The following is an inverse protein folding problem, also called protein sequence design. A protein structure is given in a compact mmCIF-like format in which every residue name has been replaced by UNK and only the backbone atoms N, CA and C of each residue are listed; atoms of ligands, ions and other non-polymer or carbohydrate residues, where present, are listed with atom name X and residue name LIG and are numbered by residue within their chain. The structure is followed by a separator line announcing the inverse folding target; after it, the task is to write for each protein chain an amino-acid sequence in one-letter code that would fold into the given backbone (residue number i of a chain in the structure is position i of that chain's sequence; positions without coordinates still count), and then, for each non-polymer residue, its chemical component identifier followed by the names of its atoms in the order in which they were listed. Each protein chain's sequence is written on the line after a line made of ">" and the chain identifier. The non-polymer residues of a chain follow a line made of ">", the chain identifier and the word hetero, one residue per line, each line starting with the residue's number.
data_IF_375151374815
#
_entry.id   IF_375151374815
#
_cell.length_a   1.000
_cell.length_b   1.000
_cell.length_c   1.000
_cell.angle_alpha   90.00
_cell.angle_beta   90.00
_cell.angle_gamma   90.00
#
_symmetry.space_group_name_H-M   'P 1'
#
loop_
_entity.id
_entity.type
_entity.pdbx_description
1 polymer ?
#
# COMPACT_ATOMS: atom_id res chain seq x y z
N UNK A 1 -6.65 -8.61 -7.42
CA UNK A 1 -7.04 -9.98 -6.62
C UNK A 1 -8.00 -10.91 -7.84
N UNK A 2 -7.33 -11.67 -8.54
CA UNK A 2 -8.32 -11.99 -9.79
C UNK A 2 -8.16 -13.26 -9.63
N UNK A 3 -7.69 -14.20 -8.97
CA UNK A 3 -7.83 -15.40 -8.79
C UNK A 3 -7.81 -16.58 -7.81
N UNK A 4 -8.24 -15.89 -6.50
CA UNK A 4 -8.77 -16.38 -5.11
C UNK A 4 -8.05 -17.74 -5.12
N UNK A 5 -9.12 -18.52 -5.48
CA UNK A 5 -9.01 -19.75 -6.05
C UNK A 5 -8.03 -20.77 -6.00
N UNK A 6 -6.84 -20.22 -6.36
CA UNK A 6 -5.88 -20.60 -7.23
C UNK A 6 -4.49 -20.74 -5.66
N UNK A 7 -4.99 -20.27 -4.70
CA UNK A 7 -4.11 -19.55 -3.59
C UNK A 7 -4.20 -20.83 -2.80
N UNK A 8 -5.69 -20.66 -2.60
CA UNK A 8 -6.87 -22.11 -1.70
C UNK A 8 -6.04 -23.57 -2.61
N UNK A 9 -6.03 -23.79 -3.71
CA UNK A 9 -5.54 -25.07 -4.01
C UNK A 9 -4.50 -25.13 -3.83
N UNK A 10 -3.36 -24.41 -3.98
CA UNK A 10 -1.82 -24.25 -3.72
C UNK A 10 -1.51 -24.62 -2.46
N UNK A 11 -2.47 -24.31 -1.42
CA UNK A 11 -2.47 -24.25 0.28
C UNK A 11 -1.69 -23.30 0.71
N UNK A 12 -1.09 -22.05 0.10
CA UNK A 12 -0.85 -20.96 0.15
C UNK A 12 -1.45 -20.01 0.71
N UNK A 13 -1.36 -19.00 1.95
CA UNK A 13 -2.01 -17.45 2.32
C UNK A 13 -1.71 -16.64 1.49
N UNK A 14 -2.42 -15.88 1.01
CA UNK A 14 -2.75 -14.52 0.60
C UNK A 14 -1.47 -13.32 0.78
N UNK A 15 -0.28 -13.08 -0.02
CA UNK A 15 0.80 -12.11 0.57
C UNK A 15 0.14 -10.86 0.90
N UNK A 16 0.09 -10.65 2.03
CA UNK A 16 0.06 -9.60 3.14
C UNK A 16 0.07 -7.82 2.46
N UNK A 17 1.59 -8.01 1.85
CA UNK A 17 2.45 -6.99 1.20
C UNK A 17 3.23 -7.28 0.22
N UNK A 18 3.82 -6.61 -0.40
CA UNK A 18 5.32 -6.75 -1.07
C UNK A 18 5.84 -5.34 -1.09
N UNK A 19 7.52 -4.90 -0.75
CA UNK A 19 8.56 -4.03 -0.70
C UNK A 19 8.97 -3.98 -1.85
N UNK A 20 9.32 -3.05 -2.25
CA UNK A 20 9.48 -2.71 -4.02
C UNK A 20 11.45 -1.70 -3.65
N UNK A 21 12.24 -2.61 -3.84
CA UNK A 21 13.42 -1.77 -2.94
C UNK A 21 14.93 -1.90 -4.65
N UNK A 22 15.57 -0.96 -4.69
CA UNK A 22 16.20 -0.96 -5.01
C UNK A 22 16.99 0.73 -6.14
N UNK A 23 17.79 0.74 -7.06
CA UNK A 23 18.38 1.88 -7.23
C UNK A 23 16.91 2.90 -8.02
N UNK A 24 17.42 4.43 -7.90
CA UNK A 24 16.67 5.16 -8.53
C UNK A 24 16.44 5.29 -9.83
N UNK A 25 15.21 5.51 -10.37
CA UNK A 25 15.03 5.38 -11.89
C UNK A 25 14.37 4.27 -12.30
N UNK A 26 14.41 2.80 -11.30
CA UNK A 26 13.74 1.31 -11.66
C UNK A 26 12.06 1.77 -11.83
N UNK A 27 11.51 3.18 -11.70
CA UNK A 27 10.06 2.73 -11.91
C UNK A 27 9.35 2.56 -10.68
N UNK A 28 9.69 1.89 -9.58
CA UNK A 28 8.92 1.37 -8.62
C UNK A 28 8.01 2.54 -8.25
N UNK A 29 7.84 3.52 -8.18
CA UNK A 29 6.78 3.63 -7.66
C UNK A 29 6.02 4.26 -8.66
N UNK A 30 5.71 4.13 -9.68
CA UNK A 30 5.54 4.39 -10.91
C UNK A 30 4.45 3.35 -11.58
N UNK A 31 5.25 2.09 -11.35
CA UNK A 31 5.05 0.75 -11.37
C UNK A 31 3.43 0.64 -10.17
N UNK A 32 4.00 0.99 -9.30
CA UNK A 32 2.56 0.66 -8.26
C UNK A 32 1.52 1.66 -8.52
N UNK A 33 1.57 3.10 -8.57
CA UNK A 33 0.74 3.59 -9.39
C UNK A 33 -0.31 3.41 -10.38
N UNK A 34 0.44 2.70 -11.47
CA UNK A 34 -0.24 2.03 -12.52
C UNK A 34 -1.30 0.86 -12.24
N UNK A 35 -0.28 -0.28 -11.53
CA UNK A 35 -0.86 -1.15 -11.13
C UNK A 35 -2.33 -0.63 -10.00
N UNK A 36 -1.93 0.05 -9.07
CA UNK A 36 -3.43 0.34 -8.42
C UNK A 36 -4.38 1.29 -9.43
N UNK A 37 -4.31 1.90 -10.25
CA UNK A 37 -5.26 2.63 -11.59
C UNK A 37 -5.92 1.23 -12.14
N UNK A 38 -5.00 0.14 -12.35
CA UNK A 38 -5.48 -0.61 -13.56
C UNK A 38 -6.29 -1.93 -13.10
N UNK A 39 -6.02 -1.62 -11.06
CA UNK A 39 -6.89 -3.01 -10.43
C UNK A 39 -7.76 -2.29 -9.55
N UNK A 40 -8.14 -1.22 -10.13
CA UNK A 40 -9.75 -0.16 -9.54
C UNK A 40 -9.15 -0.52 -7.79
N UNK A 41 -8.28 -0.37 -7.67
CA UNK A 41 -7.83 -0.53 -5.78
C UNK A 41 -7.57 1.10 -5.23
N UNK A 42 -8.18 1.06 -3.93
CA UNK A 42 -7.40 2.86 -3.35
C UNK A 42 -6.24 2.55 -3.03
N UNK A 43 -4.97 3.83 -3.76
CA UNK A 43 -3.62 3.53 -3.60
C UNK A 43 -3.64 4.75 -2.46
N UNK A 44 -3.53 4.37 -1.64
CA UNK A 44 -2.61 4.92 -0.15
C UNK A 44 -1.14 5.45 -0.53
N UNK A 45 -1.02 6.45 -1.24
CA UNK A 45 0.43 7.18 -1.30
C UNK A 45 0.96 8.13 0.20
N UNK A 46 1.85 7.33 1.01
CA UNK A 46 1.92 7.88 2.60
C UNK A 46 3.91 8.26 2.36
N UNK A 47 4.32 9.56 2.14
CA UNK A 47 5.61 9.74 2.46
C UNK A 47 6.10 10.06 3.66
N UNK A 48 7.23 9.13 4.43
CA UNK A 48 7.48 8.97 5.29
C UNK A 48 7.89 10.70 6.07
N UNK A 49 8.56 11.42 5.20
CA UNK A 49 8.46 12.82 5.39
C UNK A 49 7.34 13.54 5.58
N UNK A 50 5.93 13.22 5.13
CA UNK A 50 5.22 13.69 5.21
C UNK A 50 3.88 13.14 6.86
N UNK A 51 4.61 11.71 7.02
CA UNK A 51 4.47 11.51 8.83
C UNK A 51 4.77 12.22 10.17
N UNK A 52 5.62 12.63 9.65
CA UNK A 52 7.03 13.33 10.64
C UNK A 52 6.40 14.42 11.19
N UNK A 53 5.75 14.24 12.57
CA UNK A 53 4.87 15.54 13.08
C UNK A 53 6.13 15.92 14.59
N UNK A 54 6.33 16.96 14.69
CA UNK A 54 7.06 17.20 16.12
C UNK A 54 6.71 17.45 17.26
N UNK A 55 4.67 16.77 17.03
CA UNK A 55 3.79 17.06 18.17
C UNK A 55 4.01 15.13 18.19
N UNK A 56 4.06 14.81 19.54
CA UNK A 56 3.57 13.36 19.77
C UNK A 56 1.93 12.71 19.28
N UNK A 57 1.80 11.89 19.06
CA UNK A 57 0.88 11.23 18.63
C UNK A 57 -0.07 11.45 17.05
N UNK A 58 0.59 12.88 16.59
CA UNK A 58 -0.20 13.19 15.21
C UNK A 58 -0.06 12.53 14.46
N UNK A 59 1.36 11.61 14.33
CA UNK A 59 1.81 11.00 12.98
C UNK A 59 0.48 9.81 13.46
N UNK A 60 0.66 9.02 14.44
CA UNK A 60 -0.82 7.63 14.78
C UNK A 60 -2.15 8.51 14.38
N UNK A 61 -2.37 9.41 14.71
CA UNK A 61 -3.87 10.05 14.20
C UNK A 61 -4.10 9.77 12.60
N UNK A 62 -3.01 10.56 12.22
CA UNK A 62 -3.03 10.88 10.45
C UNK A 62 -3.10 9.37 10.17
N UNK A 63 -2.05 7.82 10.26
CA UNK A 63 -2.41 7.28 9.83
C UNK A 63 -3.55 6.33 10.20
N UNK A 64 -4.20 6.45 11.37
CA UNK A 64 -5.71 5.79 11.46
C UNK A 64 -6.57 7.04 10.78
N UNK A 65 -6.73 8.31 10.52
CA UNK A 65 -7.61 8.54 9.44
C UNK A 65 -7.35 8.43 8.05
N UNK A 66 -6.24 8.02 7.57
CA UNK A 66 -5.68 7.83 6.30
C UNK A 66 -6.36 5.81 5.76
N UNK A 67 -6.31 5.32 7.16
CA UNK A 67 -7.20 3.99 6.99
C UNK A 67 -8.51 3.53 7.23
N UNK A 68 -9.53 4.46 7.75
CA UNK A 68 -10.42 4.20 8.05
C UNK A 68 -11.29 5.54 6.61
N UNK A 69 -10.31 5.77 5.72
CA UNK A 69 -11.08 7.06 4.53
C UNK A 69 -10.70 5.72 3.43
N UNK A 70 -10.14 4.76 3.75
CA UNK A 70 -10.07 3.65 2.41
C UNK A 70 -10.81 2.68 2.98
N UNK A 71 -11.66 2.47 3.69
CA UNK A 71 -12.79 1.21 4.45
C UNK A 71 -14.23 2.24 3.63
N UNK A 72 -14.66 3.07 3.51
CA UNK A 72 -15.53 3.70 2.94
C UNK A 72 -15.40 3.98 1.50
#
# INVERSE_FOLDING_TARGET
>A
MMFPEAFVRLGLSRPRGVLLYGPPGCAKTTLVKAAASSSHCAFLSVSGAGLFSPLVGDSERALAQHSETSLK
#
